data_IF_956021773699
#
_entry.id   IF_956021773699
#
_cell.length_a   1.000
_cell.length_b   1.000
_cell.length_c   1.000
_cell.angle_alpha   90.00
_cell.angle_beta   90.00
_cell.angle_gamma   90.00
#
_symmetry.space_group_name_H-M   'P 1'
#
loop_
_entity.id
_entity.type
_entity.pdbx_description
1 polymer ?
#
# COMPACT_ATOMS: atom_id res chain seq x y z
N UNK A 1 1.15 -92.49 -68.92
CA UNK A 1 1.58 -91.15 -68.79
C UNK A 1 1.26 -91.14 -66.52
N UNK A 2 1.85 -89.64 -66.39
CA UNK A 2 1.81 -89.90 -65.19
C UNK A 2 0.77 -89.09 -64.99
N UNK A 3 -0.25 -89.64 -63.45
CA UNK A 3 -1.36 -88.50 -62.78
C UNK A 3 -1.20 -87.14 -63.16
N UNK A 4 -0.28 -86.35 -62.72
CA UNK A 4 0.10 -84.67 -63.06
C UNK A 4 -0.08 -84.44 -64.58
N UNK A 5 0.49 -84.89 -65.64
CA UNK A 5 0.27 -84.71 -67.15
C UNK A 5 -1.34 -85.19 -67.56
N UNK A 6 -2.09 -85.99 -67.04
CA UNK A 6 -3.22 -86.32 -67.37
C UNK A 6 -3.98 -85.40 -66.64
N UNK A 7 -3.79 -85.29 -65.37
CA UNK A 7 -4.36 -83.90 -64.70
C UNK A 7 -4.42 -82.31 -65.40
N UNK A 8 -3.33 -82.16 -65.72
CA UNK A 8 -2.91 -81.30 -66.63
C UNK A 8 -3.86 -80.75 -67.70
N UNK A 9 -3.14 -82.40 -69.14
CA UNK A 9 -4.32 -82.22 -69.99
C UNK A 9 -5.95 -82.08 -69.62
N UNK A 10 -6.78 -82.80 -68.45
CA UNK A 10 -7.56 -82.46 -68.18
C UNK A 10 -8.12 -81.37 -67.83
N UNK A 11 -7.65 -80.30 -67.76
CA UNK A 11 -7.42 -78.91 -67.31
C UNK A 11 -7.62 -78.29 -68.57
N UNK A 12 -7.18 -79.25 -69.64
CA UNK A 12 -7.10 -78.20 -71.06
C UNK A 12 -8.19 -78.60 -72.09
N UNK A 13 -8.51 -79.73 -71.50
CA UNK A 13 -9.13 -80.29 -72.76
C UNK A 13 -10.95 -80.70 -72.07
N UNK A 14 -11.19 -81.12 -70.99
CA UNK A 14 -12.46 -80.93 -70.23
C UNK A 14 -12.69 -79.73 -70.08
N UNK A 15 -13.64 -78.91 -70.25
CA UNK A 15 -14.38 -77.49 -69.63
C UNK A 15 -15.00 -77.90 -68.35
N UNK A 16 -16.04 -79.15 -68.26
CA UNK A 16 -16.44 -79.20 -66.74
C UNK A 16 -15.54 -79.53 -65.81
N UNK A 17 -14.51 -80.68 -66.27
CA UNK A 17 -13.28 -80.60 -65.08
C UNK A 17 -12.71 -79.43 -65.16
N UNK A 18 -12.57 -78.34 -65.44
CA UNK A 18 -11.82 -77.29 -65.26
C UNK A 18 -12.41 -76.53 -64.23
N UNK A 19 -13.52 -75.89 -64.80
CA UNK A 19 -15.03 -75.05 -64.14
C UNK A 19 -15.52 -75.89 -62.60
N UNK A 20 -15.20 -77.06 -62.78
CA UNK A 20 -14.95 -77.51 -61.18
C UNK A 20 -13.59 -77.42 -60.26
N UNK A 21 -12.64 -77.56 -60.63
CA UNK A 21 -11.16 -77.77 -60.20
C UNK A 21 -11.05 -75.85 -59.68
N UNK A 22 -11.35 -75.17 -60.52
CA UNK A 22 -11.59 -73.43 -60.56
C UNK A 22 -12.58 -73.20 -59.33
N UNK A 23 -13.96 -73.74 -59.50
CA UNK A 23 -15.11 -73.41 -58.54
C UNK A 23 -14.30 -73.97 -57.20
N UNK A 24 -13.89 -75.10 -57.11
CA UNK A 24 -13.33 -76.09 -55.66
C UNK A 24 -12.33 -74.40 -55.10
N UNK A 25 -11.38 -74.99 -56.08
CA UNK A 25 -10.18 -73.53 -55.15
C UNK A 25 -10.45 -72.00 -55.16
N UNK A 26 -11.40 -71.80 -56.09
CA UNK A 26 -11.84 -70.17 -55.97
C UNK A 26 -12.97 -70.12 -54.76
N UNK A 27 -13.49 -71.20 -54.47
CA UNK A 27 -14.68 -71.28 -52.90
C UNK A 27 -13.83 -71.53 -51.96
N UNK A 28 -12.61 -72.06 -51.86
CA UNK A 28 -12.30 -72.14 -50.62
C UNK A 28 -11.06 -71.30 -50.44
N UNK A 29 -10.69 -70.54 -51.22
CA UNK A 29 -10.13 -69.18 -51.09
C UNK A 29 -11.01 -67.84 -50.67
N UNK A 30 -12.28 -67.86 -51.02
CA UNK A 30 -13.49 -67.34 -50.77
C UNK A 30 -13.76 -66.86 -49.72
N UNK A 31 -14.01 -68.54 -48.94
CA UNK A 31 -14.40 -68.55 -47.48
C UNK A 31 -13.63 -68.47 -46.59
N UNK A 32 -12.05 -68.61 -47.05
CA UNK A 32 -11.04 -68.12 -46.11
C UNK A 32 -10.51 -66.37 -45.98
N UNK A 33 -10.99 -65.71 -47.11
CA UNK A 33 -11.19 -64.02 -47.02
C UNK A 33 -12.39 -63.71 -46.76
N UNK A 34 -13.60 -64.44 -46.15
CA UNK A 34 -14.34 -64.27 -45.44
C UNK A 34 -14.59 -64.43 -44.35
N UNK A 35 -13.59 -65.11 -43.76
CA UNK A 35 -13.23 -65.72 -42.14
C UNK A 35 -12.49 -64.96 -41.44
N UNK A 36 -11.42 -64.31 -42.78
CA UNK A 36 -10.09 -63.35 -42.52
C UNK A 36 -11.04 -61.45 -42.61
N UNK A 37 -12.27 -61.85 -43.49
CA UNK A 37 -13.11 -60.07 -43.10
C UNK A 37 -13.58 -59.99 -41.78
N UNK A 38 -14.51 -61.41 -41.68
CA UNK A 38 -15.54 -61.49 -40.35
C UNK A 38 -14.26 -61.31 -38.74
N UNK A 39 -13.37 -61.74 -38.87
CA UNK A 39 -12.29 -61.17 -37.71
C UNK A 39 -11.53 -60.15 -37.72
N UNK A 40 -11.86 -59.42 -38.92
CA UNK A 40 -11.36 -58.06 -38.80
C UNK A 40 -12.60 -57.42 -38.36
N UNK A 41 -14.11 -57.45 -39.35
CA UNK A 41 -15.88 -56.93 -38.65
C UNK A 41 -15.36 -57.04 -36.85
N UNK A 42 -15.28 -57.81 -36.24
CA UNK A 42 -15.13 -58.56 -35.06
C UNK A 42 -14.25 -57.65 -34.29
N UNK A 43 -13.17 -57.36 -34.39
CA UNK A 43 -12.13 -56.49 -33.99
C UNK A 43 -12.54 -54.85 -34.19
N UNK A 44 -13.26 -54.58 -35.09
CA UNK A 44 -13.42 -53.14 -35.23
C UNK A 44 -14.77 -53.13 -34.68
N UNK A 45 -16.01 -53.96 -34.52
CA UNK A 45 -16.80 -54.14 -33.52
C UNK A 45 -16.46 -53.77 -32.11
N UNK A 46 -15.49 -54.48 -31.54
CA UNK A 46 -14.88 -54.05 -30.13
C UNK A 46 -14.41 -52.83 -30.35
N UNK A 47 -13.82 -52.45 -30.94
CA UNK A 47 -12.54 -50.92 -31.19
C UNK A 47 -14.01 -49.89 -30.73
N UNK A 48 -15.10 -50.30 -31.94
CA UNK A 48 -16.23 -49.18 -31.88
C UNK A 48 -16.85 -49.22 -30.38
N UNK A 49 -17.15 -50.32 -29.47
CA UNK A 49 -17.55 -50.52 -27.86
C UNK A 49 -16.91 -49.28 -27.28
N UNK A 50 -15.30 -49.82 -27.03
CA UNK A 50 -14.60 -49.15 -26.52
C UNK A 50 -14.38 -47.56 -26.71
N UNK A 51 -14.12 -47.06 -28.26
CA UNK A 51 -14.76 -45.79 -28.01
C UNK A 51 -16.02 -45.44 -27.72
N UNK A 52 -17.45 -46.07 -27.80
CA UNK A 52 -18.06 -45.56 -27.19
C UNK A 52 -18.69 -45.03 -25.86
N UNK A 53 -17.64 -45.88 -24.98
CA UNK A 53 -17.27 -45.76 -23.33
C UNK A 53 -16.89 -44.42 -23.17
N UNK A 54 -15.75 -44.56 -24.20
CA UNK A 54 -14.52 -43.12 -23.96
C UNK A 54 -15.78 -41.78 -24.19
N UNK A 55 -16.52 -41.94 -25.09
CA UNK A 55 -17.51 -41.21 -25.60
C UNK A 55 -17.84 -40.42 -24.36
N UNK A 56 -18.96 -41.54 -23.63
CA UNK A 56 -19.85 -41.50 -22.65
C UNK A 56 -19.19 -40.67 -21.43
N UNK A 57 -18.07 -41.23 -21.13
CA UNK A 57 -17.08 -40.74 -20.24
C UNK A 57 -16.31 -39.24 -20.63
N UNK A 58 -16.29 -39.01 -21.87
CA UNK A 58 -15.85 -37.43 -22.03
C UNK A 58 -17.45 -36.48 -21.98
N UNK A 59 -18.20 -37.33 -21.94
CA UNK A 59 -19.61 -36.67 -22.58
C UNK A 59 -20.10 -36.18 -20.64
N UNK A 60 -19.95 -36.80 -19.58
CA UNK A 60 -20.05 -36.39 -18.43
C UNK A 60 -18.89 -35.33 -18.08
N UNK A 61 -17.82 -35.48 -18.29
CA UNK A 61 -16.68 -34.81 -18.26
C UNK A 61 -17.18 -33.21 -18.77
N UNK A 62 -16.97 -33.41 -19.59
CA UNK A 62 -17.59 -31.77 -20.25
C UNK A 62 -18.73 -31.16 -19.38
N UNK A 63 -20.07 -32.10 -18.63
CA UNK A 63 -21.22 -31.70 -18.22
C UNK A 63 -20.59 -31.39 -17.26
N UNK A 64 -19.80 -31.86 -16.06
CA UNK A 64 -18.97 -31.19 -14.66
C UNK A 64 -18.35 -29.68 -15.07
N UNK A 65 -17.09 -29.72 -16.19
CA UNK A 65 -16.86 -28.54 -16.94
C UNK A 65 -18.15 -27.35 -17.03
N UNK A 66 -19.25 -28.20 -17.37
CA UNK A 66 -19.81 -26.55 -17.99
C UNK A 66 -20.80 -26.58 -16.46
N UNK A 67 -20.88 -27.15 -15.85
CA UNK A 67 -21.36 -26.70 -14.33
C UNK A 67 -20.33 -25.51 -13.46
N UNK A 68 -18.86 -26.25 -13.61
CA UNK A 68 -18.01 -25.22 -13.16
C UNK A 68 -17.81 -23.86 -13.64
N UNK A 69 -18.03 -23.94 -15.19
CA UNK A 69 -17.99 -22.70 -15.60
C UNK A 69 -19.24 -21.67 -15.29
N UNK A 70 -20.03 -22.43 -15.30
CA UNK A 70 -21.82 -21.17 -14.72
C UNK A 70 -21.18 -21.07 -13.39
N UNK A 71 -20.76 -21.71 -12.11
CA UNK A 71 -20.59 -21.03 -11.22
C UNK A 71 -19.39 -19.86 -10.94
N UNK A 72 -18.39 -20.24 -11.89
CA UNK A 72 -17.44 -19.65 -11.82
C UNK A 72 -17.77 -18.27 -12.73
N UNK A 73 -18.80 -18.28 -13.65
CA UNK A 73 -19.78 -17.07 -14.04
C UNK A 73 -20.30 -15.94 -13.54
N UNK A 74 -21.02 -16.94 -12.09
CA UNK A 74 -22.15 -15.94 -11.26
C UNK A 74 -21.22 -15.92 -10.25
N UNK A 75 -19.95 -16.24 -9.99
CA UNK A 75 -18.85 -15.09 -8.95
C UNK A 75 -18.35 -13.96 -9.64
N UNK A 76 -18.12 -14.42 -10.87
CA UNK A 76 -17.18 -13.08 -12.02
C UNK A 76 -18.50 -11.92 -11.57
N UNK A 77 -19.93 -11.97 -11.95
CA UNK A 77 -20.88 -11.61 -11.70
C UNK A 77 -20.79 -10.34 -10.34
N UNK A 78 -20.76 -11.37 -9.18
CA UNK A 78 -20.70 -11.23 -8.29
C UNK A 78 -19.47 -9.82 -7.73
N UNK A 79 -18.39 -10.45 -8.07
CA UNK A 79 -17.24 -9.87 -7.81
C UNK A 79 -17.32 -8.62 -8.61
N UNK A 80 -17.72 -8.68 -10.22
CA UNK A 80 -17.93 -7.35 -10.85
C UNK A 80 -19.05 -6.17 -9.87
N UNK A 81 -20.27 -6.90 -8.90
CA UNK A 81 -21.02 -5.78 -8.33
C UNK A 81 -20.31 -5.12 -7.31
N UNK A 82 -19.35 -5.87 -6.28
CA UNK A 82 -18.90 -5.39 -5.43
C UNK A 82 -17.50 -4.93 -5.65
N UNK A 83 -16.56 -4.73 -6.59
CA UNK A 83 -16.16 -4.05 -8.07
C UNK A 83 -16.67 -2.01 -8.08
N UNK A 84 -17.71 -2.30 -8.69
CA UNK A 84 -18.74 -1.13 -8.56
C UNK A 84 -19.22 -0.25 -7.32
N UNK A 85 -19.31 -1.01 -6.11
CA UNK A 85 -19.75 -0.69 -4.92
C UNK A 85 -18.23 0.23 -4.23
N UNK A 86 -17.39 -0.63 -4.73
CA UNK A 86 -16.06 -0.15 -4.06
C UNK A 86 -15.40 0.88 -4.59
N UNK A 87 -15.12 1.14 -5.87
CA UNK A 87 -14.93 2.34 -7.13
C UNK A 87 -16.05 3.67 -6.39
N UNK A 88 -17.41 3.55 -5.89
CA UNK A 88 -18.57 4.58 -5.54
C UNK A 88 -17.94 4.90 -4.24
N UNK A 89 -17.34 3.54 -3.00
CA UNK A 89 -16.84 4.50 -2.25
C UNK A 89 -15.28 5.23 -2.30
N UNK A 90 -15.03 4.94 -3.08
CA UNK A 90 -13.34 5.47 -3.45
C UNK A 90 -13.64 6.85 -3.79
N UNK A 91 -14.74 7.34 -4.76
CA UNK A 91 -15.44 8.57 -5.26
C UNK A 91 -15.71 9.57 -3.80
N UNK A 92 -16.82 8.52 -3.26
CA UNK A 92 -16.88 9.32 -1.71
C UNK A 92 -15.84 10.14 -0.99
N UNK A 93 -15.14 9.14 -0.73
CA UNK A 93 -13.49 9.11 -0.07
C UNK A 93 -13.10 10.46 -0.44
N UNK A 94 -12.83 10.06 -1.81
CA UNK A 94 -12.05 11.50 -2.90
C UNK A 94 -12.55 12.88 -2.26
N UNK A 95 -14.03 12.97 -2.49
CA UNK A 95 -14.61 14.08 -2.42
C UNK A 95 -14.39 14.41 -0.90
N UNK A 96 -14.30 13.42 0.32
CA UNK A 96 -14.34 14.11 1.79
C UNK A 96 -12.82 14.43 1.81
N UNK A 97 -11.85 13.92 1.37
CA UNK A 97 -10.18 14.33 1.56
C UNK A 97 -10.16 15.59 0.39
N UNK A 98 -10.74 16.43 -0.28
CA UNK A 98 -11.26 17.29 -1.32
C UNK A 98 -11.70 18.53 -0.09
N UNK A 99 -12.23 18.20 0.40
CA UNK A 99 -13.18 18.85 1.49
C UNK A 99 -12.15 19.46 2.60
N UNK A 100 -11.82 18.30 3.43
CA UNK A 100 -10.59 18.18 4.59
C UNK A 100 -9.88 19.05 3.63
N UNK A 101 -8.83 18.84 2.81
CA UNK A 101 -8.12 19.66 2.43
C UNK A 101 -7.91 21.64 2.50
N UNK A 102 -9.55 21.78 1.52
CA UNK A 102 -9.79 23.37 2.02
C UNK A 102 -10.00 23.60 3.06
N UNK A 103 -10.62 22.88 4.33
CA UNK A 103 -10.41 23.12 5.91
C UNK A 103 -9.32 23.08 6.29
N UNK A 104 -8.49 22.44 5.75
CA UNK A 104 -6.67 22.47 6.44
C UNK A 104 -6.26 23.62 6.14
N UNK A 105 -6.11 24.23 4.76
CA UNK A 105 -6.07 25.39 3.70
C UNK A 105 -6.83 26.99 4.51
N UNK A 106 -7.75 26.60 5.28
CA UNK A 106 -8.80 27.89 5.53
C UNK A 106 -7.91 28.09 7.26
N UNK A 107 -8.23 27.01 7.82
CA UNK A 107 -7.22 26.72 9.13
C UNK A 107 -5.70 27.53 9.26
N UNK A 108 -5.03 26.67 8.03
CA UNK A 108 -3.74 27.70 7.87
C UNK A 108 -3.69 28.96 7.91
N UNK A 109 -4.30 29.76 7.40
CA UNK A 109 -4.75 31.19 6.94
C UNK A 109 -5.25 31.66 8.28
N UNK A 110 -6.02 30.72 8.87
CA UNK A 110 -6.41 31.98 10.52
C UNK A 110 -5.02 31.95 11.41
N UNK A 111 -4.66 30.50 11.48
CA UNK A 111 -3.33 30.28 12.33
C UNK A 111 -2.58 31.53 12.02
N UNK A 112 -2.12 31.76 10.55
CA UNK A 112 -1.10 32.85 10.28
C UNK A 112 -1.64 34.01 10.58
N UNK A 113 -2.77 34.69 10.53
CA UNK A 113 -3.50 35.66 11.35
C UNK A 113 -3.45 36.09 12.64
N UNK A 114 -3.66 34.76 13.12
CA UNK A 114 -3.65 34.96 14.70
C UNK A 114 -2.24 35.18 14.92
N UNK A 115 -1.04 34.53 14.77
CA UNK A 115 0.62 34.66 14.62
C UNK A 115 0.79 35.96 14.31
N UNK A 116 -0.02 36.59 13.65
CA UNK A 116 0.66 38.01 13.28
C UNK A 116 -0.03 38.78 14.04
N UNK A 117 -1.20 38.79 14.88
CA UNK A 117 -1.96 39.20 15.90
C UNK A 117 -1.27 39.63 17.16
N UNK A 118 -1.01 37.95 17.55
CA UNK A 118 -0.15 37.78 18.79
C UNK A 118 1.53 38.58 18.89
N UNK A 119 1.87 38.46 17.20
CA UNK A 119 3.24 39.32 17.58
C UNK A 119 2.87 41.12 17.78
N UNK A 120 1.81 41.39 16.83
CA UNK A 120 1.53 42.63 17.37
C UNK A 120 0.94 43.00 18.39
N UNK A 121 0.33 42.09 19.42
CA UNK A 121 0.18 42.37 20.96
C UNK A 121 1.97 41.80 21.68
N UNK A 122 2.65 41.27 21.16
CA UNK A 122 4.09 41.05 21.55
C UNK A 122 5.09 42.46 21.70
N UNK A 123 4.32 42.77 20.51
CA UNK A 123 5.32 44.24 19.84
C UNK A 123 4.65 45.27 20.59
N UNK A 124 3.54 45.84 21.07
CA UNK A 124 2.80 46.27 22.00
C UNK A 124 3.27 46.15 23.69
N UNK A 125 3.51 45.10 23.85
CA UNK A 125 3.77 44.71 25.74
C UNK A 125 4.94 44.65 25.87
N UNK A 126 5.64 44.53 25.04
CA UNK A 126 7.21 44.57 24.78
C UNK A 126 7.99 43.17 25.20
N UNK A 127 7.47 41.57 25.68
CA UNK A 127 7.51 40.86 25.92
C UNK A 127 8.40 40.11 25.37
N UNK A 128 8.99 40.49 23.85
CA UNK A 128 9.74 39.84 23.40
C UNK A 128 11.28 40.70 23.10
N UNK A 129 11.20 42.28 23.60
CA UNK A 129 12.29 42.66 24.09
C UNK A 129 13.61 42.78 24.91
N UNK A 130 13.01 42.77 25.92
CA UNK A 130 13.54 42.67 27.34
C UNK A 130 14.30 40.95 27.91
N UNK A 131 13.89 40.48 27.62
CA UNK A 131 14.46 39.45 28.14
C UNK A 131 15.34 38.93 26.90
N UNK A 132 15.27 39.05 25.57
CA UNK A 132 16.34 38.73 24.34
C UNK A 132 17.26 39.94 24.12
N UNK A 133 17.60 41.09 25.18
CA UNK A 133 18.43 42.37 25.23
C UNK A 133 18.89 41.43 26.32
N UNK A 134 18.19 41.58 27.44
CA UNK A 134 18.71 40.84 28.26
C UNK A 134 19.89 39.65 28.53
N UNK A 135 19.14 38.54 27.80
CA UNK A 135 20.41 37.27 27.21
C UNK A 135 21.30 37.43 26.19
N UNK A 136 21.25 38.91 25.47
CA UNK A 136 22.09 39.39 24.49
C UNK A 136 23.52 40.55 25.04
N UNK A 137 22.61 40.95 26.03
CA UNK A 137 24.11 41.75 26.92
C UNK A 137 24.64 40.78 28.16
N UNK A 138 23.54 39.76 28.10
CA UNK A 138 24.49 38.81 29.12
C UNK A 138 25.72 37.90 28.48
N UNK A 139 25.02 37.63 27.29
CA UNK A 139 26.24 36.95 26.39
C UNK A 139 27.78 37.48 26.11
N UNK A 140 27.20 39.05 25.72
CA UNK A 140 28.10 40.05 24.90
C UNK A 140 29.93 40.07 26.58
N UNK A 141 28.64 40.19 27.53
CA UNK A 141 29.73 40.54 28.95
C UNK A 141 30.43 39.51 29.65
N UNK A 142 29.49 38.12 29.87
CA UNK A 142 30.55 36.96 30.18
C UNK A 142 30.74 36.23 29.45
N UNK A 143 30.39 35.86 27.61
CA UNK A 143 30.98 34.96 26.49
C UNK A 143 32.17 35.72 25.73
N UNK A 144 32.00 36.70 25.73
CA UNK A 144 32.58 37.77 24.61
C UNK A 144 33.36 38.49 25.33
N UNK A 145 33.29 39.40 26.60
CA UNK A 145 34.15 40.47 26.77
C UNK A 145 35.26 39.71 27.98
N UNK A 146 34.13 38.17 28.71
CA UNK A 146 34.81 37.44 30.29
C UNK A 146 35.24 38.64 31.11
N UNK A 147 34.83 40.04 31.18
CA UNK A 147 35.36 40.82 32.13
C UNK A 147 34.23 40.56 33.64
N UNK A 148 33.01 40.31 33.60
CA UNK A 148 32.02 40.00 34.60
C UNK A 148 31.28 39.43 34.16
N UNK A 149 30.80 38.43 35.41
CA UNK A 149 30.07 37.41 35.60
C UNK A 149 28.05 37.85 36.28
N UNK A 150 27.50 37.88 34.94
CA UNK A 150 26.38 37.95 34.97
C UNK A 150 25.34 37.36 35.84
N UNK A 151 24.31 37.10 37.20
CA UNK A 151 24.22 36.32 37.66
C UNK A 151 22.57 36.95 38.26
N UNK A 152 21.67 36.32 38.48
CA UNK A 152 20.57 36.87 38.22
C UNK A 152 19.98 36.67 40.01
N UNK A 153 19.90 37.41 40.90
CA UNK A 153 19.59 38.00 42.14
C UNK A 153 18.46 38.03 42.32
N UNK A 154 17.43 37.20 43.72
CA UNK A 154 16.07 36.85 43.57
C UNK A 154 15.87 37.32 44.90
N UNK A 155 15.25 38.59 45.47
CA UNK A 155 15.21 38.29 47.11
C UNK A 155 13.53 38.70 47.57
N UNK A 156 13.40 38.42 48.74
CA UNK A 156 12.08 38.32 49.17
C UNK A 156 11.96 39.75 49.89
N UNK A 157 11.49 40.76 49.56
CA UNK A 157 11.95 41.61 50.55
C UNK A 157 10.30 42.00 51.87
N UNK A 158 10.27 41.64 52.94
CA UNK A 158 9.87 41.40 53.76
C UNK A 158 8.94 42.86 54.07
N UNK A 159 9.85 43.57 54.43
CA UNK A 159 10.02 44.95 54.89
C UNK A 159 9.06 46.17 53.85
N UNK A 160 9.02 45.78 52.45
CA UNK A 160 8.37 46.79 51.75
C UNK A 160 9.23 47.81 51.42
N UNK A 161 10.93 47.86 51.71
CA UNK A 161 11.71 49.02 51.58
C UNK A 161 11.97 49.38 49.48
N UNK A 162 11.83 48.07 48.99
CA UNK A 162 11.86 48.60 47.83
C UNK A 162 10.55 49.10 46.73
N UNK A 163 9.56 48.50 47.15
CA UNK A 163 7.91 49.24 46.58
C UNK A 163 7.03 49.33 47.73
N UNK A 164 7.49 49.70 49.22
CA UNK A 164 6.52 50.30 49.99
C UNK A 164 5.27 49.24 50.38
N UNK A 165 5.79 47.76 49.72
CA UNK A 165 5.14 46.47 50.53
C UNK A 165 5.65 45.09 50.22
N UNK A 166 5.22 44.23 51.09
CA UNK A 166 6.37 42.76 51.05
C UNK A 166 5.92 42.31 49.05
N UNK A 167 7.66 42.31 48.65
CA UNK A 167 7.41 42.13 47.08
C UNK A 167 8.97 40.98 47.12
N UNK A 168 8.18 40.12 46.12
CA UNK A 168 9.85 39.59 45.69
C UNK A 168 10.47 40.50 44.43
N UNK A 169 11.79 41.16 44.96
CA UNK A 169 12.78 42.26 44.31
C UNK A 169 13.84 40.93 43.30
N UNK A 170 13.46 41.17 41.94
CA UNK A 170 14.49 40.45 40.87
C UNK A 170 15.67 41.67 40.18
N UNK A 171 16.72 41.51 40.22
CA UNK A 171 17.51 42.47 39.23
C UNK A 171 19.12 41.34 38.65
N UNK A 172 20.02 41.92 37.45
CA UNK A 172 20.78 41.30 37.50
C UNK A 172 22.14 41.67 37.73
N UNK A 173 23.20 40.68 38.11
CA UNK A 173 24.03 41.46 38.78
C UNK A 173 25.74 40.98 38.54
N UNK A 174 26.18 42.20 37.48
CA UNK A 174 27.84 42.13 37.17
C UNK A 174 28.62 41.67 38.85
N UNK A 175 29.40 40.49 38.75
CA UNK A 175 30.17 40.78 39.41
C UNK A 175 31.48 40.45 39.07
N UNK A 176 32.72 41.22 39.20
CA UNK A 176 33.71 41.14 39.25
C UNK A 176 34.86 42.00 40.27
N UNK A 177 35.84 41.03 40.53
CA UNK A 177 36.85 41.80 41.75
C UNK A 177 36.09 41.70 43.21
N UNK A 178 35.40 41.19 43.58
CA UNK A 178 34.47 41.28 45.04
C UNK A 178 33.41 42.41 44.60
N UNK A 179 33.65 43.22 43.42
CA UNK A 179 32.50 44.40 43.14
C UNK A 179 31.66 43.77 42.58
N UNK A 180 30.41 44.52 42.79
CA UNK A 180 28.79 43.51 42.90
C UNK A 180 27.94 44.86 41.81
N UNK A 181 27.43 45.44 40.09
CA UNK A 181 26.72 46.05 39.93
C UNK A 181 25.52 45.65 39.54
N UNK A 182 24.59 46.48 40.20
CA UNK A 182 22.97 46.10 39.70
C UNK A 182 22.78 46.44 38.45
N UNK A 183 22.35 46.13 37.77
CA UNK A 183 22.09 46.12 36.27
C UNK A 183 20.40 45.79 35.94
N UNK A 184 19.51 46.97 35.96
CA UNK A 184 18.26 47.07 35.61
C UNK A 184 17.81 47.48 33.46
N UNK A 185 17.61 45.97 33.07
CA UNK A 185 16.68 46.65 31.82
C UNK A 185 15.47 46.73 31.66
N UNK A 186 15.50 48.53 31.33
CA UNK A 186 14.05 48.68 30.97
C UNK A 186 13.86 49.54 29.60
N UNK A 187 13.02 49.11 28.46
CA UNK A 187 13.19 50.07 27.60
C UNK A 187 12.94 51.16 27.29
N UNK A 188 12.21 52.14 28.77
CA UNK A 188 11.82 53.07 29.26
C UNK A 188 11.98 53.53 30.62
N UNK A 189 12.62 54.35 30.83
CA UNK A 189 12.90 54.03 32.19
C UNK A 189 12.56 55.96 32.67
N UNK A 190 12.02 55.76 34.01
CA UNK A 190 11.49 56.67 34.65
C UNK A 190 12.00 57.46 35.92
N UNK A 191 11.25 58.47 36.41
CA UNK A 191 12.20 58.86 37.55
C UNK A 191 11.97 57.58 38.82
N UNK A 192 10.87 56.99 39.04
CA UNK A 192 10.60 55.72 39.85
C UNK A 192 11.89 54.80 39.46
N UNK A 193 11.58 54.59 38.10
CA UNK A 193 12.26 53.28 38.05
C UNK A 193 14.05 53.55 38.31
N UNK A 194 14.21 54.43 38.81
CA UNK A 194 15.91 55.73 38.95
C UNK A 194 15.74 55.28 40.81
N UNK A 195 14.41 55.39 41.73
CA UNK A 195 14.55 55.14 42.77
C UNK A 195 14.56 54.12 43.36
N UNK A 196 14.08 53.31 42.05
CA UNK A 196 13.65 51.77 42.77
C UNK A 196 14.93 51.13 42.84
N UNK A 197 15.99 51.15 41.30
CA UNK A 197 16.73 50.30 41.86
C UNK A 197 18.25 51.01 42.31
N UNK A 198 18.01 53.06 42.79
CA UNK A 198 18.58 52.96 43.96
C UNK A 198 18.40 52.33 45.82
N UNK A 199 16.76 52.13 45.33
CA UNK A 199 16.56 51.20 46.89
C UNK A 199 16.96 49.91 47.15
N UNK A 200 17.36 49.28 45.92
CA UNK A 200 17.78 48.32 45.67
C UNK A 200 19.34 48.41 46.20
N UNK A 201 19.92 49.13 45.77
CA UNK A 201 21.43 49.67 45.85
C UNK A 201 22.27 49.43 47.23
N UNK A 202 20.84 50.03 48.04
CA UNK A 202 21.15 50.69 49.58
C UNK A 202 21.21 49.35 50.35
#
# INVERSE_FOLDING_TARGET
MGLKEEFLKLLREDMEFRYAVIGLLGLEEILRRIDKNTEAIMRLQEQVAKHSEIIAEHSKAIKSLQEQVRSLQEQVVENTKAIRSLQEQVVEHSKAILALQRSVESLSKSIEKMASSIQSIGMRYEIFTEDAFRESIKYLIEDLLKEYKVERWIYYDEKGIVYGHPSIVEVDVLIKDKEHILVGYKAFTDRADVAELYRIGQ
#
